data_IF_002662702771
#
_entry.id   IF_002662702771
#
_cell.length_a   1.000
_cell.length_b   1.000
_cell.length_c   1.000
_cell.angle_alpha   90.00
_cell.angle_beta   90.00
_cell.angle_gamma   90.00
#
_symmetry.space_group_name_H-M   'P 1'
#
loop_
_entity.id
_entity.type
_entity.pdbx_description
1 polymer ?
#
# COMPACT_ATOMS: atom_id res chain seq x y z
N UNK A 1 -18.90 -22.45 -22.42
CA UNK A 1 -17.28 -22.08 -22.18
C UNK A 1 -17.21 -20.46 -21.34
N UNK A 2 -16.69 -20.81 -20.23
CA UNK A 2 -16.94 -19.91 -18.94
C UNK A 2 -15.70 -18.80 -19.22
N UNK A 3 -15.51 -18.00 -19.94
CA UNK A 3 -14.84 -16.82 -19.50
C UNK A 3 -14.76 -15.76 -18.90
N UNK A 4 -14.70 -15.74 -17.97
CA UNK A 4 -14.40 -14.28 -16.76
C UNK A 4 -14.92 -13.65 -16.85
N UNK A 5 -15.79 -13.78 -15.73
CA UNK A 5 -16.74 -12.71 -15.13
C UNK A 5 -15.27 -11.53 -14.20
N UNK A 6 -15.21 -10.88 -15.02
CA UNK A 6 -14.46 -9.87 -13.77
C UNK A 6 -14.99 -9.24 -12.92
N UNK A 7 -15.28 -9.89 -11.43
CA UNK A 7 -16.31 -9.00 -10.84
C UNK A 7 -15.73 -7.55 -10.45
N UNK A 8 -15.30 -6.68 -11.41
CA UNK A 8 -15.29 -5.08 -10.82
C UNK A 8 -16.05 -5.04 -9.79
N UNK A 9 -15.90 -4.61 -8.40
CA UNK A 9 -16.08 -4.39 -7.54
C UNK A 9 -16.14 -2.42 -7.67
N UNK A 10 -17.43 -2.18 -8.18
CA UNK A 10 -17.68 -1.14 -8.20
C UNK A 10 -17.19 -0.49 -7.04
N UNK A 11 -16.65 1.01 -7.05
CA UNK A 11 -16.56 1.77 -5.87
C UNK A 11 -17.56 1.96 -5.09
N UNK A 12 -18.74 1.90 -6.13
CA UNK A 12 -20.48 2.41 -5.77
C UNK A 12 -20.64 1.07 -5.02
N UNK A 13 -20.21 -0.25 -5.12
CA UNK A 13 -21.20 -1.23 -4.69
C UNK A 13 -21.13 -0.94 -3.18
N UNK A 14 -21.60 -1.68 -2.72
CA UNK A 14 -22.16 -1.97 -0.95
C UNK A 14 -20.57 -1.68 0.06
N UNK A 15 -19.96 -2.99 -0.88
CA UNK A 15 -18.27 -2.87 -0.24
C UNK A 15 -17.34 -1.97 -0.06
N UNK A 16 -17.23 -1.34 -1.50
CA UNK A 16 -16.52 -0.06 -1.80
C UNK A 16 -16.70 0.56 -0.90
N UNK A 17 -17.94 1.35 -1.29
CA UNK A 17 -18.74 2.24 -0.27
C UNK A 17 -18.50 2.45 1.36
N UNK A 18 -18.55 0.99 1.68
CA UNK A 18 -18.43 0.89 3.30
C UNK A 18 -16.80 1.11 3.56
N UNK A 19 -15.88 0.84 2.70
CA UNK A 19 -14.38 1.17 2.93
C UNK A 19 -14.78 2.81 2.85
N UNK A 20 -15.33 3.18 1.92
CA UNK A 20 -15.12 4.53 1.73
C UNK A 20 -15.65 5.43 3.30
N UNK A 21 -16.64 4.81 3.34
CA UNK A 21 -17.32 5.60 4.62
C UNK A 21 -16.62 5.45 5.95
N UNK A 22 -15.19 4.54 6.37
CA UNK A 22 -14.71 4.38 7.18
C UNK A 22 -13.29 4.75 7.14
N UNK A 23 -12.97 5.29 6.29
CA UNK A 23 -11.68 5.81 5.83
C UNK A 23 -11.14 6.73 5.92
N UNK A 24 -10.40 7.82 5.76
CA UNK A 24 -9.98 9.38 5.73
C UNK A 24 -8.07 9.13 4.60
N UNK A 25 -8.48 9.29 3.70
CA UNK A 25 -7.67 9.77 2.34
C UNK A 25 -6.68 10.77 2.97
N UNK A 26 -5.67 10.98 2.87
CA UNK A 26 -4.61 11.60 2.82
C UNK A 26 -3.71 11.91 1.91
N UNK A 27 -3.66 11.02 0.92
CA UNK A 27 -2.74 10.98 -0.46
C UNK A 27 -3.42 10.25 -1.65
N UNK A 28 -3.60 11.02 -2.50
CA UNK A 28 -4.73 10.75 -3.78
C UNK A 28 -3.48 10.51 -5.08
N UNK A 29 -3.70 9.04 -5.70
CA UNK A 29 -2.77 8.48 -6.97
C UNK A 29 -3.51 9.37 -8.35
N UNK A 30 -2.56 9.38 -8.69
CA UNK A 30 -2.64 10.52 -9.88
C UNK A 30 -3.61 9.59 -10.76
N UNK A 31 -3.95 8.05 -11.14
CA UNK A 31 -4.65 7.10 -11.70
C UNK A 31 -6.40 7.33 -11.06
N UNK A 32 -6.33 7.93 -10.06
CA UNK A 32 -7.84 7.68 -9.31
C UNK A 32 -7.77 6.86 -7.88
N UNK A 33 -6.73 6.21 -7.90
CA UNK A 33 -6.85 5.83 -6.39
C UNK A 33 -6.53 6.67 -5.19
N UNK A 34 -6.66 6.06 -4.10
CA UNK A 34 -5.93 6.68 -2.97
C UNK A 34 -5.38 5.60 -1.48
N UNK A 35 -4.27 6.68 -1.06
CA UNK A 35 -4.03 5.88 0.31
C UNK A 35 -4.92 6.74 1.74
N UNK A 36 -5.54 5.54 2.69
CA UNK A 36 -6.56 5.99 3.34
C UNK A 36 -6.10 5.53 4.68
N UNK A 37 -6.48 6.47 5.74
CA UNK A 37 -6.14 5.36 7.23
C UNK A 37 -7.66 5.29 7.28
N UNK A 38 -8.07 3.79 7.58
CA UNK A 38 -9.30 3.07 8.86
C UNK A 38 -9.33 3.86 9.39
N UNK A 39 -10.08 4.94 9.96
CA UNK A 39 -10.49 5.30 11.31
C UNK A 39 -10.92 4.26 12.57
N UNK A 40 -11.47 2.96 12.04
CA UNK A 40 -11.84 1.72 12.83
C UNK A 40 -10.71 1.14 13.86
N UNK A 41 -10.09 0.90 12.78
CA UNK A 41 -8.53 -0.52 12.87
C UNK A 41 -7.32 0.46 13.14
N UNK A 42 -7.57 1.76 12.67
CA UNK A 42 -6.31 2.96 12.35
C UNK A 42 -5.00 2.53 11.20
N UNK A 43 -5.47 1.32 10.77
CA UNK A 43 -4.72 0.85 9.63
C UNK A 43 -4.64 1.78 8.40
N UNK A 44 -3.26 2.06 7.60
CA UNK A 44 -3.39 2.47 6.34
C UNK A 44 -3.62 1.57 5.48
N UNK A 45 -4.42 1.86 4.64
CA UNK A 45 -4.85 0.94 3.57
C UNK A 45 -4.75 1.25 1.56
N UNK A 46 -4.72 0.94 0.85
CA UNK A 46 -5.03 1.11 -0.72
C UNK A 46 -6.50 1.08 -0.77
N UNK A 47 -7.30 2.09 -1.39
CA UNK A 47 -8.32 2.55 -2.61
C UNK A 47 -8.06 2.36 -3.97
N UNK A 48 -8.68 1.48 -4.14
CA UNK A 48 -8.92 0.95 -5.97
C UNK A 48 -9.76 1.83 -6.58
N UNK A 49 -9.57 2.63 -7.41
CA UNK A 49 -10.96 3.51 -8.13
C UNK A 49 -11.90 2.35 -8.48
N UNK A 50 -11.34 1.13 -9.51
CA UNK A 50 -12.08 0.43 -10.21
C UNK A 50 -12.46 -0.81 -9.10
N UNK A 51 -12.09 -0.58 -7.49
CA UNK A 51 -12.24 -1.81 -6.92
C UNK A 51 -11.87 -3.38 -6.90
N UNK A 52 -10.74 -3.09 -7.29
CA UNK A 52 -9.85 -4.59 -8.01
C UNK A 52 -8.82 -4.94 -7.16
N UNK A 53 -8.33 -5.83 -7.18
CA UNK A 53 -7.09 -6.70 -6.13
C UNK A 53 -6.41 -5.81 -5.00
N UNK A 54 -6.72 -4.59 -5.55
CA UNK A 54 -5.45 -3.87 -4.69
C UNK A 54 -6.77 -2.97 -3.96
N UNK A 55 -7.38 -3.46 -3.70
CA UNK A 55 -8.61 -2.35 -2.78
C UNK A 55 -8.48 -2.50 -1.87
N UNK A 56 -8.25 -2.15 -0.36
CA UNK A 56 -8.22 -2.80 0.81
C UNK A 56 -6.94 -3.42 1.37
N UNK A 57 -5.81 -3.33 0.73
CA UNK A 57 -4.73 -4.01 0.98
C UNK A 57 -4.23 -3.30 1.93
N UNK A 58 -3.76 -3.55 3.21
CA UNK A 58 -2.45 -3.14 3.92
C UNK A 58 -1.67 -2.46 4.00
N UNK A 59 -1.52 -1.29 3.76
CA UNK A 59 -0.06 -0.81 4.03
C UNK A 59 0.75 -0.44 5.16
N UNK A 60 0.23 -0.48 5.94
CA UNK A 60 0.23 -0.44 7.26
C UNK A 60 -0.24 -0.68 8.83
N UNK A 61 0.18 -1.19 9.89
CA UNK A 61 -0.71 -1.30 10.83
C UNK A 61 -1.55 0.25 11.85
N UNK A 62 -0.45 1.04 11.11
CA UNK A 62 -0.91 1.94 11.63
C UNK A 62 -0.17 3.45 10.80
N UNK A 63 -0.41 4.56 10.88
CA UNK A 63 0.29 5.51 10.18
C UNK A 63 1.54 5.63 10.68
N UNK A 64 1.76 5.38 11.44
CA UNK A 64 3.27 5.55 11.75
C UNK A 64 4.27 4.20 11.64
N UNK A 65 3.78 3.51 11.76
CA UNK A 65 4.34 2.20 10.96
C UNK A 65 4.44 1.83 9.10
N UNK A 66 3.25 2.43 8.98
CA UNK A 66 3.08 3.20 7.28
C UNK A 66 4.79 3.88 7.09
N UNK A 67 4.25 5.24 7.75
CA UNK A 67 5.42 5.92 7.08
C UNK A 67 6.87 5.89 7.43
N UNK A 68 7.28 4.82 8.54
CA UNK A 68 8.50 4.46 8.79
C UNK A 68 8.85 2.77 8.12
N UNK A 69 7.89 2.21 7.42
CA UNK A 69 8.25 1.51 6.26
C UNK A 69 8.20 1.87 5.06
N UNK A 70 6.94 2.74 4.68
CA UNK A 70 7.39 3.64 2.98
C UNK A 70 8.10 4.36 3.02
N UNK A 71 8.72 4.73 4.23
CA UNK A 71 10.28 5.77 3.70
C UNK A 71 10.94 5.24 3.70
N UNK A 72 11.37 4.01 4.37
CA UNK A 72 12.95 2.89 4.08
C UNK A 72 12.65 2.20 2.89
N UNK A 73 11.84 2.28 1.73
CA UNK A 73 11.60 2.22 0.78
C UNK A 73 12.19 2.85 -0.35
N UNK A 74 11.84 4.61 -0.08
CA UNK A 74 11.93 5.76 -0.69
C UNK A 74 11.60 6.03 -1.61
N UNK A 75 11.62 5.13 -2.94
CA UNK A 75 10.84 5.62 -3.98
C UNK A 75 10.10 4.24 -4.78
N UNK A 76 9.26 3.91 -3.88
CA UNK A 76 8.08 3.13 -4.74
C UNK A 76 7.15 4.08 -5.20
N UNK A 77 6.63 5.39 -5.20
CA UNK A 77 5.57 5.97 -5.75
C UNK A 77 4.29 4.82 -4.88
N UNK A 78 3.06 5.42 -5.32
CA UNK A 78 1.94 5.34 -4.59
C UNK A 78 1.66 4.40 -5.01
N UNK A 79 1.39 3.76 -6.48
CA UNK A 79 0.50 2.98 -7.05
C UNK A 79 1.21 1.67 -7.52
N UNK A 80 -0.23 0.94 -7.03
CA UNK A 80 -0.58 -0.30 -6.84
C UNK A 80 0.22 -1.46 -7.74
N UNK A 81 0.61 -1.27 -8.89
CA UNK A 81 1.74 -2.30 -9.07
C UNK A 81 3.20 -1.68 -8.68
N UNK A 82 3.45 -0.37 -8.43
CA UNK A 82 4.43 -0.46 -7.84
C UNK A 82 5.16 -0.56 -6.45
N UNK A 83 3.84 -0.90 -5.32
CA UNK A 83 3.35 -1.42 -4.01
C UNK A 83 3.27 -3.11 -3.87
N UNK A 84 3.22 -3.57 -5.30
CA UNK A 84 3.54 -5.17 -5.47
C UNK A 84 4.96 -5.51 -5.07
N UNK A 85 5.55 -4.91 -5.32
CA UNK A 85 7.08 -5.44 -5.47
C UNK A 85 7.51 -5.19 -3.63
N UNK A 86 6.70 -4.83 -3.06
CA UNK A 86 7.44 -4.28 -1.21
C UNK A 86 6.39 -4.82 -0.52
N UNK A 87 5.72 -5.80 -0.73
CA UNK A 87 4.19 -5.39 0.06
C UNK A 87 4.79 -7.56 0.32
N UNK A 88 4.45 -7.43 1.85
CA UNK A 88 4.50 -9.07 2.25
C UNK A 88 2.96 -9.07 2.72
N UNK A 89 2.72 -10.06 3.65
CA UNK A 89 1.38 -10.80 3.95
C UNK A 89 0.69 -9.63 4.62
N UNK A 90 1.55 -8.89 4.95
CA UNK A 90 1.20 -8.10 6.71
C UNK A 90 1.39 -6.70 6.19
N UNK A 91 1.75 -6.24 5.16
CA UNK A 91 2.55 -4.59 4.87
C UNK A 91 3.51 -4.43 4.08
N UNK A 92 4.03 -3.14 3.89
CA UNK A 92 4.86 -2.68 3.38
C UNK A 92 6.26 -3.34 4.15
N UNK A 93 6.89 -4.14 3.34
CA UNK A 93 8.35 -4.50 3.93
C UNK A 93 9.40 -3.98 3.12
N UNK A 94 9.90 -3.11 3.95
CA UNK A 94 11.31 -2.58 3.30
C UNK A 94 12.32 -3.14 2.96
N UNK A 95 12.38 -5.14 2.92
CA UNK A 95 13.40 -5.61 2.51
C UNK A 95 13.18 -6.25 1.55
N UNK A 96 12.07 -6.49 0.83
CA UNK A 96 12.41 -6.85 -0.07
C UNK A 96 13.49 -6.68 -1.48
N UNK A 97 13.71 -7.34 -2.02
CA UNK A 97 15.04 -7.28 -3.11
C UNK A 97 14.65 -6.11 -3.95
N UNK A 98 13.17 -6.01 -4.53
CA UNK A 98 12.51 -4.93 -5.24
C UNK A 98 13.16 -3.37 -4.35
N UNK A 99 12.97 -3.33 -2.73
CA UNK A 99 13.13 -2.33 -1.89
C UNK A 99 14.36 -2.13 -1.73
N UNK A 100 15.76 -3.01 -1.96
CA UNK A 100 16.80 -3.62 -1.53
C UNK A 100 17.72 -2.63 -3.05
N UNK A 101 16.48 -2.75 -4.27
CA UNK A 101 17.74 -2.40 -5.60
C UNK A 101 17.24 -1.14 -5.94
N UNK A 102 16.02 -0.26 -5.20
CA UNK A 102 15.67 1.19 -5.56
C UNK A 102 16.66 1.65 -4.97
N UNK A 103 17.15 1.37 -3.20
CA UNK A 103 17.80 1.97 -2.63
C UNK A 103 19.56 2.38 -2.69
N UNK A 104 19.56 0.91 -3.50
CA UNK A 104 21.24 0.87 -4.21
C UNK A 104 21.09 1.71 -5.37
N UNK A 105 19.83 2.13 -6.28
CA UNK A 105 19.78 2.88 -7.38
C UNK A 105 19.90 4.59 -6.60
N UNK A 106 19.07 4.56 -5.62
CA UNK A 106 19.71 5.90 -5.37
C UNK A 106 21.01 6.46 -4.10
N UNK A 107 21.30 5.28 -3.90
CA UNK A 107 23.06 5.25 -2.91
C UNK A 107 22.40 5.38 -1.57
N UNK A 108 21.12 5.11 -1.03
CA UNK A 108 20.68 4.82 -0.04
C UNK A 108 20.55 3.29 1.04
N UNK A 109 21.32 2.62 0.98
CA UNK A 109 21.20 1.31 1.45
C UNK A 109 20.89 1.47 2.69
N UNK A 110 19.81 0.33 3.19
CA UNK A 110 19.31 0.02 4.78
C UNK A 110 20.74 0.23 5.43
N UNK A 111 21.00 0.76 6.00
CA UNK A 111 21.85 0.50 7.32
C UNK A 111 21.97 -0.74 8.50
N UNK A 112 22.66 -1.63 8.33
CA UNK A 112 22.50 -2.51 9.47
C UNK A 112 22.42 -1.86 10.77
N UNK A 113 21.46 -1.31 11.58
CA UNK A 113 21.31 -1.00 13.01
C UNK A 113 22.65 -2.73 13.51
N UNK A 114 24.08 -2.02 13.81
CA UNK A 114 24.93 -2.37 14.79
C UNK A 114 24.23 -2.51 15.91
N UNK A 115 23.86 -3.78 16.79
CA UNK A 115 22.93 -3.60 18.10
C UNK A 115 24.50 -3.09 19.26
N UNK A 116 23.96 -2.53 19.83
CA UNK A 116 24.90 -1.94 20.62
C UNK A 116 25.14 -3.57 21.70
N UNK A 117 26.33 -3.67 22.15
CA UNK A 117 26.75 -4.73 22.37
C UNK A 117 26.86 -4.16 24.49
#
# INVERSE_FOLDING_TARGET
>A
EDEDAEDDIDMYSETGAQLLRHTMIFQEVANGDALAVDWRSGEVVYLDHEGGLANGIVLGASFAKFVSAYSAVWCAGPDSEQLRGILDEWSINPRTPIAESWRAWIGLPLRHREQPG
#
